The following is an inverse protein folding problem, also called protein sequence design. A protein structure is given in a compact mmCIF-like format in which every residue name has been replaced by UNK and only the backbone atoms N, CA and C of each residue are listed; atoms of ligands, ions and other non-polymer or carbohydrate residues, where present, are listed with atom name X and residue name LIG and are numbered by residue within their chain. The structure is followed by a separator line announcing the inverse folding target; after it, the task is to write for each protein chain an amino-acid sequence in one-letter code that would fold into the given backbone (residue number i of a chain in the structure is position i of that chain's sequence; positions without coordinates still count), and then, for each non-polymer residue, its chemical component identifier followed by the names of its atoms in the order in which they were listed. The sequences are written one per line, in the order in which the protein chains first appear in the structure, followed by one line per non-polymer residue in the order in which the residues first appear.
data_IF_455142706724
#
_entry.id   IF_455142706724
#
_cell.length_a   1.000
_cell.length_b   1.000
_cell.length_c   1.000
_cell.angle_alpha   90.00
_cell.angle_beta   90.00
_cell.angle_gamma   90.00
#
_symmetry.space_group_name_H-M   'P 1'
#
loop_
_entity.id
_entity.type
_entity.pdbx_description
1 polymer ?
#
# COMPACT_ATOMS: atom_id res chain seq x y z
N UNK A 1 -6.96 -16.04 -10.21
CA UNK A 1 -7.45 -14.52 -9.44
C UNK A 1 -6.88 -13.51 -10.14
N UNK A 2 -7.54 -12.59 -10.82
CA UNK A 2 -7.16 -11.38 -11.85
C UNK A 2 -6.37 -10.57 -10.87
N UNK A 3 -6.01 -9.81 -11.67
CA UNK A 3 -5.22 -8.33 -11.37
C UNK A 3 -6.01 -7.23 -10.84
N UNK A 4 -5.89 -6.85 -9.84
CA UNK A 4 -6.66 -5.48 -9.11
C UNK A 4 -5.91 -4.07 -9.35
N UNK A 5 -6.47 -3.47 -9.93
CA UNK A 5 -6.53 -2.10 -10.48
C UNK A 5 -7.08 -0.64 -9.84
N UNK A 6 -6.32 -0.18 -9.11
CA UNK A 6 -6.83 1.13 -8.50
C UNK A 6 -6.20 2.33 -9.48
N UNK A 7 -5.61 2.52 -10.40
CA UNK A 7 -4.92 3.22 -11.51
C UNK A 7 -5.89 4.83 -11.48
N UNK A 8 -5.01 5.66 -11.22
CA UNK A 8 -5.72 7.04 -11.42
C UNK A 8 -6.78 7.56 -10.01
N UNK A 9 -7.09 6.24 -9.48
CA UNK A 9 -8.04 6.55 -8.07
C UNK A 9 -7.61 7.84 -7.28
N UNK A 10 -8.65 8.35 -6.66
CA UNK A 10 -8.60 9.21 -5.80
C UNK A 10 -9.89 8.52 -4.19
N UNK A 11 -8.67 7.97 -3.34
CA UNK A 11 -9.75 7.55 -2.27
C UNK A 11 -9.02 8.31 -0.90
N UNK A 12 -10.24 8.21 -0.23
CA UNK A 12 -10.13 9.51 1.01
C UNK A 12 -11.08 9.23 2.66
N UNK A 13 -10.66 8.84 3.17
CA UNK A 13 -11.22 8.90 4.54
C UNK A 13 -10.57 9.60 5.65
N UNK A 14 -11.39 10.63 5.88
CA UNK A 14 -10.63 11.35 7.25
C UNK A 14 -10.99 10.81 8.22
N UNK A 15 -11.45 9.69 8.64
CA UNK A 15 -11.49 9.59 10.15
C UNK A 15 -11.46 7.66 10.27
N UNK A 16 -10.46 7.89 9.48
CA UNK A 16 -10.06 6.19 9.27
C UNK A 16 -8.97 5.49 8.32
N UNK A 17 -9.04 4.23 8.02
CA UNK A 17 -8.03 4.14 6.74
C UNK A 17 -8.79 4.38 5.23
N UNK A 18 -8.02 4.67 4.60
CA UNK A 18 -8.56 4.97 3.06
C UNK A 18 -8.62 3.77 2.38
N UNK A 19 -7.85 3.03 2.98
CA UNK A 19 -7.73 1.04 1.86
C UNK A 19 -7.32 0.18 3.04
N UNK A 20 -8.47 -0.59 3.15
CA UNK A 20 -8.47 -1.98 3.97
C UNK A 20 -8.05 -2.81 3.33
N UNK A 21 -7.38 -3.67 3.32
CA UNK A 21 -6.91 -4.62 2.20
C UNK A 21 -6.18 -5.91 2.93
N UNK A 22 -6.51 -6.60 4.20
CA UNK A 22 -5.74 -7.26 4.92
C UNK A 22 -5.73 -8.92 4.84
N UNK A 23 -5.01 -9.29 4.46
CA UNK A 23 -4.93 -10.56 3.56
C UNK A 23 -5.57 -11.01 2.41
N UNK A 24 -5.24 -9.86 1.15
CA UNK A 24 -5.80 -9.46 0.14
C UNK A 24 -4.62 -10.92 -0.57
N UNK A 25 -5.54 -11.46 -1.28
CA UNK A 25 -4.96 -12.35 -2.50
C UNK A 25 -5.02 -12.14 -4.14
N UNK A 26 -4.63 -12.10 -4.43
CA UNK A 26 -4.41 -11.50 -6.23
C UNK A 26 -3.24 -12.52 -7.02
N UNK A 27 -3.68 -13.39 -7.48
CA UNK A 27 -2.68 -14.11 -8.22
C UNK A 27 -1.82 -13.80 -9.44
N UNK A 28 -2.26 -12.36 -9.90
CA UNK A 28 -1.72 -11.35 -10.28
C UNK A 28 -1.04 -10.29 -9.67
N UNK A 29 -1.05 -8.86 -10.29
CA UNK A 29 -0.55 -7.51 -9.79
C UNK A 29 -1.64 -7.25 -8.95
N UNK A 30 -1.25 -6.04 -8.23
CA UNK A 30 -1.86 -4.95 -7.52
C UNK A 30 -1.25 -3.82 -8.03
N UNK A 31 -2.13 -2.73 -9.04
CA UNK A 31 -1.89 -1.95 -9.38
C UNK A 31 -2.60 -0.72 -8.16
N UNK A 32 -1.81 0.32 -7.98
CA UNK A 32 -1.93 1.86 -7.48
C UNK A 32 -1.04 2.66 -7.98
N UNK A 33 -1.25 3.04 -8.93
CA UNK A 33 -0.74 3.71 -10.02
C UNK A 33 -1.30 5.36 -10.02
N UNK A 34 -0.64 6.15 -10.26
CA UNK A 34 -0.99 7.53 -10.33
C UNK A 34 -2.32 7.84 -9.41
N UNK A 35 -2.28 7.40 -8.27
CA UNK A 35 -3.28 7.61 -6.90
C UNK A 35 -2.99 8.73 -6.26
N UNK A 36 -4.01 8.90 -5.38
CA UNK A 36 -3.91 9.61 -4.35
C UNK A 36 -5.12 9.13 -3.54
N UNK A 37 -4.73 9.25 -2.19
CA UNK A 37 -4.94 8.53 -1.33
C UNK A 37 -4.60 9.27 0.07
N UNK A 38 -5.54 9.34 1.09
CA UNK A 38 -5.58 10.35 2.12
C UNK A 38 -6.49 9.28 2.99
N UNK A 39 -5.67 9.32 4.56
CA UNK A 39 -6.48 8.75 5.40
C UNK A 39 -6.09 9.44 6.77
N UNK A 40 -6.33 9.01 7.85
CA UNK A 40 -6.18 9.40 9.36
C UNK A 40 -6.39 7.99 10.13
N UNK A 41 -5.67 7.09 10.03
CA UNK A 41 -5.67 5.89 10.97
C UNK A 41 -4.44 5.82 11.86
N UNK A 42 -4.14 5.32 12.88
CA UNK A 42 -2.94 5.01 14.08
C UNK A 42 -2.16 3.83 12.95
N UNK A 43 -2.88 2.65 12.53
CA UNK A 43 -2.53 1.70 11.90
C UNK A 43 -2.44 1.56 10.26
N UNK A 44 -2.79 2.95 10.15
CA UNK A 44 -2.12 3.77 8.70
C UNK A 44 -3.19 3.72 7.50
N UNK A 45 -2.98 4.53 6.82
CA UNK A 45 -3.75 4.86 5.24
C UNK A 45 -4.10 3.89 4.70
N UNK A 46 -3.40 2.89 4.42
CA UNK A 46 -3.27 1.93 3.16
C UNK A 46 -2.58 0.80 4.35
N UNK A 47 -3.64 -0.44 4.41
CA UNK A 47 -3.27 -1.36 5.15
C UNK A 47 -3.56 -2.58 4.33
N UNK A 48 -2.52 -3.63 4.69
CA UNK A 48 -2.26 -5.07 3.31
C UNK A 48 -1.14 -5.74 3.97
N UNK A 49 -1.40 -5.82 5.20
CA UNK A 49 -0.80 -7.08 6.47
C UNK A 49 -1.17 -8.50 5.94
N UNK A 50 -0.11 -9.05 5.55
CA UNK A 50 -0.70 -10.53 4.88
C UNK A 50 -1.54 -10.58 3.67
N UNK A 51 -0.98 -9.64 2.79
CA UNK A 51 -1.40 -9.80 1.59
C UNK A 51 -0.43 -10.70 0.97
N UNK A 52 -0.73 -11.09 -0.08
CA UNK A 52 -0.05 -11.89 -0.92
C UNK A 52 -0.70 -11.90 -2.38
N UNK A 53 0.74 -11.12 -3.68
CA UNK A 53 0.62 -10.72 -4.80
C UNK A 53 1.58 -11.82 -5.56
N UNK A 54 1.10 -12.57 -6.57
CA UNK A 54 1.56 -13.03 -7.51
C UNK A 54 2.45 -12.45 -8.44
N UNK A 55 1.84 -11.36 -8.68
CA UNK A 55 2.70 -10.08 -9.46
C UNK A 55 3.34 -8.89 -8.41
N UNK A 56 3.48 -7.63 -9.73
CA UNK A 56 3.90 -6.87 -8.58
C UNK A 56 2.64 -5.89 -8.23
N UNK A 57 3.30 -5.07 -6.69
CA UNK A 57 2.58 -4.29 -6.54
C UNK A 57 3.23 -3.15 -6.70
N UNK A 58 2.59 -2.12 -7.25
CA UNK A 58 3.18 -0.93 -7.97
C UNK A 58 2.08 0.32 -7.43
N UNK A 59 3.18 1.03 -7.15
CA UNK A 59 2.77 2.39 -6.08
C UNK A 59 3.32 3.52 -7.19
N UNK A 60 3.68 3.30 -8.02
CA UNK A 60 4.11 4.26 -8.92
C UNK A 60 3.55 5.69 -9.40
N UNK A 61 3.94 6.73 -9.24
CA UNK A 61 3.27 8.11 -8.82
C UNK A 61 2.04 8.41 -7.65
N UNK A 62 1.81 7.60 -7.10
CA UNK A 62 1.20 7.93 -5.91
C UNK A 62 1.59 8.46 -5.31
N UNK A 63 0.23 9.26 -4.26
CA UNK A 63 0.65 10.30 -3.21
C UNK A 63 -0.14 9.64 -1.97
N UNK A 64 0.05 9.21 -1.35
CA UNK A 64 -0.33 8.94 -0.17
C UNK A 64 -0.25 9.13 1.13
N UNK A 65 -1.32 9.76 1.81
CA UNK A 65 -0.99 10.89 3.13
C UNK A 65 -1.47 9.60 4.21
N UNK A 66 -1.20 9.71 5.55
CA UNK A 66 -1.70 9.25 6.90
C UNK A 66 -1.16 10.57 7.50
N UNK A 67 -2.52 11.20 8.11
CA UNK A 67 -2.36 12.31 9.66
C UNK A 67 -1.95 11.29 10.71
N UNK A 68 -2.39 10.43 10.99
CA UNK A 68 -2.61 9.92 12.69
C UNK A 68 -1.38 8.53 12.98
N UNK A 69 -1.26 8.00 11.74
CA UNK A 69 0.09 7.07 11.83
C UNK A 69 0.99 6.44 10.39
N UNK A 70 1.33 5.45 9.96
CA UNK A 70 2.17 5.22 8.80
C UNK A 70 1.42 5.04 7.49
N UNK A 71 2.34 5.97 6.51
CA UNK A 71 1.09 5.95 5.37
C UNK A 71 0.60 4.67 4.57
N UNK A 72 1.56 3.71 5.00
CA UNK A 72 1.65 2.57 4.41
C UNK A 72 1.72 1.68 5.61
N UNK A 73 0.60 0.32 5.51
CA UNK A 73 1.19 -0.46 6.83
C UNK A 73 1.22 -2.00 5.34
N UNK A 74 2.02 -2.71 5.18
CA UNK A 74 2.21 -3.95 4.37
C UNK A 74 3.15 -5.12 4.98
N UNK A 75 2.79 -5.13 6.93
CA UNK A 75 3.57 -5.92 7.17
C UNK A 75 3.37 -7.58 6.86
N UNK A 76 4.09 -8.37 6.79
CA UNK A 76 3.75 -9.49 6.11
C UNK A 76 3.46 -9.86 5.10
N UNK A 77 3.62 -8.82 4.13
CA UNK A 77 3.28 -8.62 2.58
C UNK A 77 4.34 -9.46 1.18
N UNK A 78 3.67 -10.39 1.14
CA UNK A 78 4.41 -11.13 0.09
C UNK A 78 3.75 -10.47 -1.40
N UNK A 79 4.82 -10.55 -2.09
CA UNK A 79 4.97 -10.32 -3.72
C UNK A 79 6.09 -11.35 -4.16
N UNK A 80 5.04 -12.07 -5.19
CA UNK A 80 6.61 -13.33 -5.68
C UNK A 80 7.18 -11.91 -7.17
N UNK A 81 7.02 -11.11 -6.88
CA UNK A 81 7.52 -9.94 -7.80
C UNK A 81 8.22 -8.82 -7.51
N UNK A 82 8.33 -7.95 -8.35
CA UNK A 82 8.38 -6.01 -7.50
C UNK A 82 7.29 -5.69 -6.59
N UNK A 83 8.03 -4.49 -5.56
CA UNK A 83 7.28 -3.55 -4.96
C UNK A 83 7.89 -2.27 -5.47
N UNK A 84 7.10 -1.75 -6.32
CA UNK A 84 7.40 0.20 -7.18
C UNK A 84 7.23 0.66 -6.46
N UNK A 85 7.99 1.91 -6.07
CA UNK A 85 7.68 3.15 -5.62
C UNK A 85 8.58 4.46 -6.74
N UNK A 86 8.48 4.13 -7.67
CA UNK A 86 8.78 5.09 -8.69
C UNK A 86 8.41 6.13 -8.46
N UNK A 87 8.94 7.19 -8.43
CA UNK A 87 8.04 8.79 -8.39
C UNK A 87 7.21 8.49 -7.56
N UNK A 88 7.04 7.89 -6.12
CA UNK A 88 5.76 7.84 -5.30
C UNK A 88 6.48 8.92 -3.79
N UNK A 89 5.04 9.92 -3.70
CA UNK A 89 5.41 10.50 -2.62
C UNK A 89 4.94 10.24 -0.91
N UNK A 90 5.01 9.85 -0.11
CA UNK A 90 4.72 9.11 1.26
C UNK A 90 4.89 9.98 2.03
N UNK A 91 3.31 10.20 3.03
CA UNK A 91 3.51 11.11 4.43
C UNK A 91 2.98 10.18 4.90
N UNK A 92 3.61 10.33 6.26
CA UNK A 92 2.52 9.49 7.64
C UNK A 92 3.66 10.32 8.62
N UNK A 93 2.95 10.28 9.85
CA UNK A 93 3.50 10.71 11.30
C UNK A 93 3.59 9.82 11.97
N UNK A 94 3.59 8.19 12.05
CA UNK A 94 4.22 7.73 12.27
C UNK A 94 6.17 7.27 12.97
N UNK A 95 5.86 7.39 14.25
CA UNK A 95 7.28 7.15 14.90
C UNK A 95 7.95 6.34 14.32
N UNK A 96 7.82 5.25 13.75
CA UNK A 96 8.74 4.39 13.01
C UNK A 96 8.72 3.78 11.96
N UNK A 97 8.24 5.38 10.98
CA UNK A 97 8.51 5.74 9.31
C UNK A 97 7.08 5.89 8.82
N UNK A 98 7.04 6.18 7.74
CA UNK A 98 5.90 6.50 7.02
C UNK A 98 5.41 5.27 6.22
N UNK A 99 6.16 4.06 6.24
CA UNK A 99 5.78 3.14 5.57
C UNK A 99 6.65 1.75 6.42
N UNK A 100 5.57 0.85 6.60
CA UNK A 100 5.90 -0.51 7.26
C UNK A 100 5.93 -1.66 6.71
N UNK A 101 6.76 -1.84 6.53
CA UNK A 101 7.38 -3.73 5.53
C UNK A 101 7.92 -4.53 6.81
N UNK A 102 6.99 -4.51 8.18
CA UNK A 102 7.93 -5.80 9.16
C UNK A 102 7.81 -7.08 8.45
N UNK A 103 8.24 -7.89 8.49
CA UNK A 103 8.37 -9.47 8.05
C UNK A 103 7.88 -9.33 6.19
N UNK A 104 7.59 -8.28 5.71
CA UNK A 104 7.80 -8.24 4.28
C UNK A 104 8.66 -9.18 3.34
N UNK A 105 8.49 -9.66 2.51
CA UNK A 105 9.27 -10.56 1.21
C UNK A 105 8.61 -10.23 0.07
N UNK A 106 9.94 -9.77 -0.78
CA UNK A 106 9.50 -9.10 -2.24
C UNK A 106 10.39 -10.27 -3.11
N UNK A 107 10.04 -10.68 -4.07
CA UNK A 107 10.47 -12.14 -4.31
C UNK A 107 10.99 -10.93 -5.47
N UNK A 108 10.49 -9.93 -6.17
CA UNK A 108 11.14 -9.03 -7.01
C UNK A 108 12.67 -9.07 -7.28
N UNK A 109 13.63 -8.29 -8.21
CA UNK A 109 14.91 -7.84 -8.47
C UNK A 109 15.31 -6.76 -8.48
#
# INVERSE_FOLDING_TARGET
GGQISLARATITNTAGPALVADGLRADSSLFMRDTTITGTADDGAIQLPGAHIGGEVSLARATITNTAGPALRVDRLRTDSDLVMSDTTITGTAKDGAIRLIEAHIGGT
#
